data_IF_090817447954
#
_entry.id   IF_090817447954
#
_cell.length_a   1.000
_cell.length_b   1.000
_cell.length_c   1.000
_cell.angle_alpha   90.00
_cell.angle_beta   90.00
_cell.angle_gamma   90.00
#
_symmetry.space_group_name_H-M   'P 1'
#
loop_
_entity.id
_entity.type
_entity.pdbx_description
1 polymer ?
#
# COMPACT_ATOMS: atom_id res chain seq x y z
N UNK A 1 -33.16 49.74 -51.24
CA UNK A 1 -32.37 48.07 -51.38
C UNK A 1 -32.23 47.75 -49.81
N UNK A 2 -33.18 46.66 -50.24
CA UNK A 2 -33.59 45.95 -48.20
C UNK A 2 -31.44 44.61 -49.05
N UNK A 3 -30.40 44.76 -47.64
CA UNK A 3 -29.85 43.28 -48.40
C UNK A 3 -30.12 42.38 -46.93
N UNK A 4 -30.29 41.27 -47.42
CA UNK A 4 -30.82 40.52 -46.57
C UNK A 4 -29.31 39.47 -46.06
N UNK A 5 -28.89 39.89 -45.17
CA UNK A 5 -27.89 38.90 -44.20
C UNK A 5 -28.51 37.60 -44.03
N UNK A 6 -28.03 36.62 -44.58
CA UNK A 6 -27.87 35.15 -44.63
C UNK A 6 -26.82 34.61 -43.37
N UNK A 7 -27.36 34.30 -42.26
CA UNK A 7 -26.86 33.86 -40.90
C UNK A 7 -26.57 32.23 -41.63
N UNK A 8 -24.90 31.51 -41.50
CA UNK A 8 -24.71 30.28 -41.67
C UNK A 8 -24.70 29.70 -40.69
N UNK A 9 -25.73 29.29 -40.06
CA UNK A 9 -25.09 28.19 -38.86
C UNK A 9 -24.62 26.65 -39.18
N UNK A 10 -22.97 26.77 -38.94
CA UNK A 10 -22.38 25.45 -39.06
C UNK A 10 -23.02 25.08 -37.94
N UNK A 11 -23.19 23.80 -37.77
CA UNK A 11 -23.26 22.47 -36.92
C UNK A 11 -22.24 22.14 -36.94
N UNK A 12 -21.27 22.12 -36.25
CA UNK A 12 -19.91 21.00 -36.28
C UNK A 12 -20.32 20.27 -35.45
N UNK A 13 -19.89 18.85 -35.48
CA UNK A 13 -20.88 17.46 -35.03
C UNK A 13 -19.84 17.70 -33.85
N UNK A 14 -20.06 17.66 -32.57
CA UNK A 14 -19.70 16.89 -31.67
C UNK A 14 -19.41 15.57 -31.70
N UNK A 15 -18.19 15.23 -32.06
CA UNK A 15 -17.78 13.50 -32.11
C UNK A 15 -17.43 13.68 -30.85
N UNK A 16 -18.23 13.03 -30.39
CA UNK A 16 -18.05 12.33 -28.33
C UNK A 16 -16.99 11.33 -29.22
N UNK A 17 -15.85 11.52 -28.22
CA UNK A 17 -15.14 10.43 -28.08
C UNK A 17 -15.22 9.41 -27.18
N UNK A 18 -15.79 8.36 -27.79
CA UNK A 18 -16.03 7.08 -26.98
C UNK A 18 -15.01 6.66 -26.74
N UNK A 19 -15.09 6.94 -25.34
CA UNK A 19 -13.88 6.63 -24.68
C UNK A 19 -14.11 4.38 -24.72
N UNK A 20 -12.87 3.90 -25.34
CA UNK A 20 -13.25 2.69 -25.37
C UNK A 20 -13.09 2.11 -24.18
N UNK A 21 -14.28 2.24 -23.18
CA UNK A 21 -14.44 1.44 -21.76
C UNK A 21 -14.03 -0.44 -22.34
N UNK A 22 -12.45 -1.07 -22.12
CA UNK A 22 -12.46 -2.13 -21.97
C UNK A 22 -13.34 -3.03 -21.26
N UNK A 23 -14.26 -3.22 -21.73
CA UNK A 23 -14.91 -4.11 -20.78
C UNK A 23 -14.48 -5.61 -20.57
N UNK A 24 -13.58 -5.51 -19.32
CA UNK A 24 -12.78 -6.33 -19.15
C UNK A 24 -14.00 -7.41 -18.34
N UNK A 25 -13.88 -8.80 -18.56
CA UNK A 25 -15.35 -9.79 -18.27
C UNK A 25 -15.20 -10.19 -16.72
N UNK A 26 -14.10 -9.88 -16.36
CA UNK A 26 -14.12 -10.39 -14.82
C UNK A 26 -14.14 -8.60 -13.63
N UNK A 27 -14.26 -7.53 -13.83
CA UNK A 27 -14.78 -7.14 -12.98
C UNK A 27 -16.43 -7.35 -12.82
N UNK A 28 -16.90 -7.30 -12.07
CA UNK A 28 -17.97 -7.87 -11.42
C UNK A 28 -18.65 -6.39 -10.64
N UNK A 29 -17.84 -5.66 -10.11
CA UNK A 29 -18.41 -4.52 -9.79
C UNK A 29 -17.44 -3.32 -9.60
N UNK A 30 -17.74 -2.37 -9.55
CA UNK A 30 -17.22 -0.91 -9.86
C UNK A 30 -17.72 0.51 -9.05
N UNK A 31 -17.36 0.75 -7.87
CA UNK A 31 -17.95 2.17 -7.33
C UNK A 31 -16.47 3.09 -6.11
N UNK A 32 -17.03 4.17 -6.22
CA UNK A 32 -16.82 5.07 -5.18
C UNK A 32 -16.85 4.74 -3.52
N UNK A 33 -16.14 4.42 -2.80
CA UNK A 33 -16.53 4.21 -1.62
C UNK A 33 -17.29 5.84 -0.58
N UNK A 34 -16.84 6.98 -1.04
CA UNK A 34 -17.22 8.14 -0.74
C UNK A 34 -18.16 8.75 -2.42
N UNK A 35 -18.98 9.91 -2.32
CA UNK A 35 -18.38 10.61 -3.29
C UNK A 35 -17.03 11.78 -3.47
N UNK A 36 -16.62 12.01 -4.74
CA UNK A 36 -15.48 12.19 -5.00
C UNK A 36 -15.71 13.58 -4.49
N UNK A 37 -14.35 14.19 -3.46
CA UNK A 37 -14.16 15.71 -3.36
C UNK A 37 -12.89 16.01 -3.64
N UNK A 38 -12.75 17.48 -2.67
CA UNK A 38 -11.54 18.27 -2.76
C UNK A 38 -10.56 18.03 -1.66
N UNK A 39 -11.06 17.29 -0.34
CA UNK A 39 -10.23 16.92 0.21
C UNK A 39 -8.80 15.90 -0.04
N UNK A 40 -8.28 15.67 0.37
CA UNK A 40 -7.11 14.79 -0.03
C UNK A 40 -7.50 13.46 0.87
N UNK A 41 -7.78 12.66 0.11
CA UNK A 41 -8.19 10.89 0.86
C UNK A 41 -7.24 10.44 -0.07
N UNK A 42 -6.20 9.52 0.97
CA UNK A 42 -5.15 8.62 0.37
C UNK A 42 -4.78 7.02 1.04
N UNK A 43 -4.34 6.22 0.35
CA UNK A 43 -3.70 4.86 1.44
C UNK A 43 -4.55 4.05 2.22
N UNK A 44 -5.85 3.45 1.50
CA UNK A 44 -7.13 2.83 1.69
C UNK A 44 -6.26 1.26 2.38
N UNK A 45 -7.27 0.56 3.08
CA UNK A 45 -6.95 -0.40 3.76
C UNK A 45 -8.30 -1.47 3.94
N UNK A 46 -8.42 -2.26 3.29
CA UNK A 46 -9.76 -3.45 3.65
C UNK A 46 -9.35 -4.64 4.24
N UNK A 47 -10.48 -4.58 5.07
CA UNK A 47 -10.43 -5.87 5.58
C UNK A 47 -11.96 -6.93 5.49
N UNK A 48 -11.61 -8.41 5.86
CA UNK A 48 -13.24 -9.24 5.58
C UNK A 48 -13.76 -9.17 7.45
N UNK A 49 -14.67 -8.71 7.73
CA UNK A 49 -14.76 -9.15 9.12
C UNK A 49 -15.83 -10.41 9.24
N UNK A 50 -15.59 -11.25 10.23
CA UNK A 50 -16.44 -12.62 10.79
C UNK A 50 -17.70 -12.79 10.37
N UNK A 51 -18.18 -11.55 10.74
CA UNK A 51 -19.63 -11.32 10.31
C UNK A 51 -20.13 -11.03 9.06
N UNK A 52 -19.33 -11.17 7.85
CA UNK A 52 -19.19 -11.06 6.43
C UNK A 52 -19.23 -9.08 6.01
N UNK A 53 -19.27 -8.61 6.89
CA UNK A 53 -19.10 -7.15 7.00
C UNK A 53 -17.49 -6.96 5.90
N UNK A 54 -17.49 -6.03 4.83
CA UNK A 54 -15.85 -4.88 4.54
C UNK A 54 -15.95 -3.59 5.37
N UNK A 55 -15.19 -3.87 5.99
CA UNK A 55 -14.16 -2.29 6.57
C UNK A 55 -13.17 -2.31 5.80
N UNK A 56 -13.08 -1.29 5.62
CA UNK A 56 -11.99 -0.12 4.73
C UNK A 56 -12.14 1.19 6.10
N UNK A 57 -10.36 1.44 5.46
CA UNK A 57 -9.77 2.90 6.51
C UNK A 57 -9.29 4.02 5.07
N UNK A 58 -8.61 4.80 5.16
CA UNK A 58 -7.66 5.59 4.58
C UNK A 58 -7.62 6.80 5.57
N UNK A 59 -6.48 7.36 5.11
CA UNK A 59 -6.42 8.86 5.71
C UNK A 59 -7.41 10.03 4.70
N UNK A 60 -7.50 11.40 5.90
CA UNK A 60 -8.51 12.65 4.90
C UNK A 60 -7.81 13.49 5.66
N UNK A 61 -7.91 14.68 5.05
CA UNK A 61 -7.75 15.80 5.08
C UNK A 61 -7.15 16.85 4.27
N UNK A 62 -6.96 18.44 5.03
CA UNK A 62 -6.42 19.42 3.88
C UNK A 62 -5.06 18.83 3.08
N UNK A 63 -4.38 18.02 3.67
CA UNK A 63 -2.74 17.61 2.84
C UNK A 63 -2.78 16.27 3.04
N UNK A 64 -1.22 16.28 3.78
CA UNK A 64 -0.97 14.94 3.84
C UNK A 64 -0.41 15.18 5.18
N UNK A 65 1.06 14.78 5.32
CA UNK A 65 2.01 14.96 6.31
C UNK A 65 2.27 16.17 6.72
N UNK A 66 1.64 17.63 6.02
CA UNK A 66 1.97 19.02 6.32
C UNK A 66 0.54 19.77 6.52
N UNK A 67 -0.49 18.75 7.21
CA UNK A 67 -1.91 19.22 7.35
C UNK A 67 -2.03 18.44 8.91
N UNK A 68 -2.02 19.48 10.14
CA UNK A 68 -2.41 18.78 11.21
C UNK A 68 -4.32 18.49 11.36
N UNK A 69 -4.86 18.31 10.75
CA UNK A 69 -6.75 18.04 10.39
C UNK A 69 -6.48 16.77 9.44
N UNK A 70 -5.52 15.73 9.33
CA UNK A 70 -5.45 14.64 8.37
C UNK A 70 -6.12 13.61 9.45
N UNK A 71 -6.59 13.01 9.45
CA UNK A 71 -7.31 11.73 10.11
C UNK A 71 -7.51 10.57 9.83
N UNK A 72 -7.80 9.78 10.19
CA UNK A 72 -7.89 8.18 9.35
C UNK A 72 -9.28 8.24 9.79
N UNK A 73 -10.16 8.13 8.70
CA UNK A 73 -11.53 7.71 8.79
C UNK A 73 -11.79 6.17 7.98
N UNK A 74 -12.88 5.95 8.13
CA UNK A 74 -13.57 4.70 7.77
C UNK A 74 -14.84 4.39 6.88
N UNK A 75 -15.37 3.61 6.28
CA UNK A 75 -16.90 3.23 5.99
C UNK A 75 -16.65 1.25 5.84
N UNK A 76 -18.10 1.50 6.14
CA UNK A 76 -18.52 -0.18 6.09
C UNK A 76 -19.58 -0.78 5.49
N UNK A 77 -19.64 -1.75 4.21
CA UNK A 77 -20.18 -2.31 3.48
C UNK A 77 -20.97 -3.45 4.31
N UNK A 78 -22.08 -3.67 4.69
CA UNK A 78 -23.18 -4.23 6.08
C UNK A 78 -22.89 -6.08 4.96
N UNK A 79 -22.57 -6.90 5.04
CA UNK A 79 -23.01 -8.18 4.62
C UNK A 79 -24.62 -8.05 3.94
N UNK A 80 -24.68 -8.16 3.02
CA UNK A 80 -26.01 -7.80 1.68
C UNK A 80 -26.81 -6.66 1.68
N UNK A 81 -25.77 -5.64 2.08
CA UNK A 81 -26.15 -4.73 1.38
C UNK A 81 -25.46 -4.04 -0.02
N UNK A 82 -26.05 -3.09 -0.92
CA UNK A 82 -25.47 -2.94 -1.83
C UNK A 82 -24.42 -1.19 -1.86
N UNK A 83 -24.67 -0.45 -0.89
CA UNK A 83 -23.83 1.21 -0.23
C UNK A 83 -22.95 0.23 0.62
N UNK A 84 -21.95 1.21 0.59
CA UNK A 84 -21.10 1.62 1.76
C UNK A 84 -22.25 2.77 2.69
N UNK A 85 -21.56 2.67 3.94
CA UNK A 85 -22.17 3.73 5.02
C UNK A 85 -21.08 5.06 4.79
N UNK A 86 -21.84 5.87 5.16
CA UNK A 86 -21.31 7.04 5.20
C UNK A 86 -20.09 6.98 5.69
N UNK A 87 -18.60 8.01 5.48
CA UNK A 87 -17.38 8.11 6.15
C UNK A 87 -17.34 8.18 7.79
N UNK A 88 -16.92 7.69 8.75
CA UNK A 88 -16.76 7.45 9.99
C UNK A 88 -15.38 7.82 10.39
N UNK A 89 -15.07 9.02 11.81
CA UNK A 89 -13.60 8.86 12.28
C UNK A 89 -13.72 7.47 12.83
N UNK A 90 -12.13 6.64 12.31
CA UNK A 90 -11.34 5.37 12.72
C UNK A 90 -10.32 6.19 13.91
N UNK A 91 -9.65 7.35 13.88
CA UNK A 91 -8.49 7.68 14.35
C UNK A 91 -8.23 8.96 14.43
N UNK A 92 -7.61 10.10 15.40
CA UNK A 92 -7.61 11.33 15.22
C UNK A 92 -6.67 11.61 16.27
N UNK A 93 -5.09 12.25 16.16
CA UNK A 93 -4.02 12.31 17.23
C UNK A 93 -3.83 13.91 17.31
N UNK A 94 -4.70 14.05 18.66
CA UNK A 94 -4.68 15.62 18.29
C UNK A 94 -3.48 16.46 17.70
N UNK A 95 -3.47 17.47 17.18
CA UNK A 95 -2.30 18.36 16.39
C UNK A 95 -1.10 17.81 15.85
N UNK A 96 -1.29 16.42 15.33
CA UNK A 96 -0.61 15.59 14.32
C UNK A 96 -1.37 14.97 13.16
N UNK A 97 -0.65 14.77 11.73
CA UNK A 97 -1.33 13.86 10.80
C UNK A 97 -1.21 12.97 11.30
N UNK A 98 -2.40 12.29 10.84
CA UNK A 98 -2.56 10.63 10.94
C UNK A 98 -2.58 10.38 10.09
N UNK A 99 -1.28 9.11 9.11
CA UNK A 99 -1.30 9.20 7.78
C UNK A 99 -1.05 7.18 7.95
N UNK A 100 -1.74 6.87 6.46
CA UNK A 100 -1.24 5.18 6.13
C UNK A 100 -1.41 4.01 6.76
N UNK A 101 -3.06 4.04 7.56
CA UNK A 101 -3.89 3.15 8.05
C UNK A 101 -3.57 1.84 7.30
N UNK A 102 -3.95 0.50 8.19
CA UNK A 102 -3.92 -0.33 8.02
C UNK A 102 -4.66 -1.11 8.84
N UNK A 103 -5.58 -2.34 8.49
CA UNK A 103 -6.71 -2.58 8.94
C UNK A 103 -6.17 -4.52 8.55
N UNK A 104 -6.25 -5.19 10.22
CA UNK A 104 -5.99 -6.76 9.86
C UNK A 104 -6.93 -7.49 11.13
N UNK A 105 -7.20 -8.50 11.24
CA UNK A 105 -7.11 -9.46 11.81
C UNK A 105 -6.55 -10.34 12.30
N UNK A 106 -6.18 -10.23 13.71
CA UNK A 106 -5.13 -11.60 13.96
C UNK A 106 -5.82 -13.03 13.87
N UNK A 107 -5.65 -14.08 14.89
CA UNK A 107 -6.42 -15.96 14.22
C UNK A 107 -7.15 -15.91 15.51
N UNK A 108 -7.72 -14.89 16.37
CA UNK A 108 -8.04 -14.53 17.01
C UNK A 108 -9.45 -13.77 16.88
N UNK A 109 -9.12 -13.21 16.07
CA UNK A 109 -10.64 -12.07 15.36
C UNK A 109 -10.21 -11.29 16.27
N UNK A 110 -9.31 -10.52 16.87
CA UNK A 110 -9.02 -9.45 17.54
C UNK A 110 -8.83 -7.90 16.20
N UNK A 111 -9.87 -7.19 16.14
CA UNK A 111 -8.77 -6.52 14.85
C UNK A 111 -8.28 -5.01 15.50
N UNK A 112 -7.33 -5.04 14.08
CA UNK A 112 -6.23 -4.31 14.77
C UNK A 112 -6.18 -3.42 13.60
N UNK A 113 -6.08 -1.70 14.17
CA UNK A 113 -5.74 -0.40 13.02
C UNK A 113 -4.34 -0.01 13.65
N UNK A 114 -3.88 -0.04 12.42
CA UNK A 114 -2.25 0.54 12.97
C UNK A 114 -2.23 1.58 11.89
N UNK A 115 -1.58 3.04 12.16
CA UNK A 115 -1.28 4.51 11.44
C UNK A 115 -0.15 4.37 12.09
N UNK A 116 0.33 5.87 10.99
CA UNK A 116 1.60 6.33 11.76
C UNK A 116 0.82 7.99 11.80
N UNK A 117 1.14 8.64 13.30
CA UNK A 117 1.38 10.11 13.66
C UNK A 117 2.27 10.78 13.55
N UNK A 118 2.39 11.75 12.84
CA UNK A 118 3.44 12.74 11.63
C UNK A 118 3.91 13.58 12.26
N UNK A 119 4.89 13.62 13.37
CA UNK A 119 5.56 14.48 14.34
C UNK A 119 6.54 15.38 13.68
N UNK A 120 6.40 16.58 13.71
CA UNK A 120 7.09 17.90 13.17
C UNK A 120 6.72 17.70 11.92
N UNK A 121 5.40 17.16 11.28
CA UNK A 121 5.34 17.06 9.68
C UNK A 121 6.35 16.73 8.70
N UNK A 122 7.25 15.84 9.82
CA UNK A 122 8.64 15.48 8.42
C UNK A 122 7.84 13.56 8.54
N UNK A 123 8.11 12.55 7.86
CA UNK A 123 8.20 10.97 7.72
C UNK A 123 8.95 10.66 8.70
N UNK A 124 10.11 11.16 8.74
CA UNK A 124 11.31 10.55 9.49
C UNK A 124 11.02 10.79 11.29
N UNK A 125 9.86 11.83 11.50
CA UNK A 125 9.24 11.61 12.88
C UNK A 125 8.18 11.29 12.99
N UNK A 126 7.80 9.91 12.24
CA UNK A 126 6.60 9.09 12.60
C UNK A 126 6.43 8.48 13.74
N UNK A 127 5.15 8.37 14.40
CA UNK A 127 4.81 7.35 15.68
C UNK A 127 3.96 6.10 15.00
N UNK A 128 4.08 4.68 15.19
CA UNK A 128 3.81 4.35 14.84
C UNK A 128 2.68 3.81 16.04
N UNK A 129 1.76 3.89 15.82
CA UNK A 129 0.51 3.81 16.41
C UNK A 129 -0.10 2.56 16.28
N UNK A 130 -1.37 2.14 17.52
CA UNK A 130 -2.35 0.97 16.93
C UNK A 130 -3.43 1.37 17.79
N UNK A 131 -4.84 0.24 17.56
CA UNK A 131 -6.00 0.39 18.49
C UNK A 131 -6.19 -1.21 18.19
N UNK A 132 -6.82 -1.57 18.90
CA UNK A 132 -7.40 -2.99 18.96
C UNK A 132 -8.53 -3.25 19.35
N UNK A 133 -9.54 -4.12 18.86
CA UNK A 133 -10.62 -4.34 19.48
C UNK A 133 -11.27 -5.50 19.02
N UNK A 134 -12.48 -6.51 19.95
CA UNK A 134 -13.07 -7.37 19.44
C UNK A 134 -14.87 -6.68 19.15
N UNK A 135 -14.68 -5.97 19.42
CA UNK A 135 -16.28 -4.69 19.38
C UNK A 135 -16.50 -4.32 18.30
N UNK A 136 -16.51 -5.09 17.12
CA UNK A 136 -16.43 -4.42 15.53
C UNK A 136 -17.77 -4.90 15.29
N UNK A 137 -19.04 -5.62 16.03
CA UNK A 137 -19.87 -6.52 15.13
C UNK A 137 -21.05 -5.51 14.50
N UNK A 138 -21.17 -4.18 15.26
CA UNK A 138 -21.82 -3.28 15.05
C UNK A 138 -21.95 -2.57 13.80
N UNK A 139 -23.35 -1.73 13.41
CA UNK A 139 -22.88 -0.80 12.35
C UNK A 139 -21.79 0.20 13.19
N UNK A 140 -21.66 1.16 11.51
CA UNK A 140 -20.32 2.25 11.71
C UNK A 140 -19.34 1.64 12.28
N UNK A 141 -18.77 2.75 12.95
CA UNK A 141 -17.26 2.46 13.58
C UNK A 141 -16.84 1.40 14.87
N UNK A 142 -15.50 0.54 14.49
CA UNK A 142 -15.52 0.09 15.32
C UNK A 142 -15.41 0.38 16.69
N UNK A 143 -16.14 -0.44 18.34
CA UNK A 143 -15.61 0.73 19.60
C UNK A 143 -14.29 0.23 20.14
N UNK A 144 -13.35 0.99 20.04
CA UNK A 144 -11.77 0.31 20.71
C UNK A 144 -11.99 0.29 21.85
N UNK A 145 -11.22 -0.64 22.18
CA UNK A 145 -11.14 -1.29 23.40
C UNK A 145 -9.76 -0.76 24.47
N UNK A 146 -8.68 -1.11 23.53
CA UNK A 146 -7.12 -0.58 23.57
C UNK A 146 -6.53 0.69 22.55
N UNK A 147 -5.56 1.41 22.77
CA UNK A 147 -4.73 2.37 22.22
C UNK A 147 -3.26 2.28 22.36
N UNK A 148 -1.85 1.93 21.92
CA UNK A 148 -0.78 2.08 22.18
C UNK A 148 -0.08 2.40 21.23
N UNK A 149 1.23 2.26 21.09
CA UNK A 149 2.48 2.60 19.83
C UNK A 149 3.33 1.14 19.91
N UNK A 150 3.30 0.85 18.66
CA UNK A 150 4.54 0.21 18.19
C UNK A 150 5.56 0.32 18.63
N UNK A 151 6.62 0.08 19.00
CA UNK A 151 7.76 0.49 19.30
C UNK A 151 8.87 -0.50 19.03
N UNK A 152 9.69 0.10 17.87
CA UNK A 152 10.47 -0.32 16.92
C UNK A 152 11.80 -0.12 17.42
N UNK A 153 12.35 -0.96 17.96
CA UNK A 153 14.11 -0.31 18.55
C UNK A 153 15.11 -1.19 18.21
N UNK A 154 15.61 -1.22 16.68
CA UNK A 154 16.68 -2.06 16.43
C UNK A 154 18.23 -2.00 17.13
N UNK A 155 18.84 -2.72 17.15
CA UNK A 155 19.48 -2.94 18.21
C UNK A 155 20.96 -2.65 17.09
N UNK A 156 22.27 -3.21 17.79
CA UNK A 156 23.39 -2.81 16.71
C UNK A 156 23.95 -3.84 15.92
N UNK A 157 22.75 -5.14 16.04
CA UNK A 157 22.63 -6.31 14.71
C UNK A 157 22.14 -5.58 13.58
N UNK A 158 21.11 -4.16 13.62
CA UNK A 158 20.38 -3.69 12.27
C UNK A 158 21.98 -2.54 11.52
N UNK A 159 22.85 -2.23 12.20
CA UNK A 159 24.02 -1.71 11.46
C UNK A 159 25.08 -2.88 10.82
N UNK A 160 25.44 -3.75 12.19
CA UNK A 160 26.14 -4.83 10.82
C UNK A 160 25.77 -5.58 9.83
N UNK A 161 24.11 -6.02 9.87
CA UNK A 161 23.26 -6.47 8.57
C UNK A 161 23.68 -5.38 7.67
N UNK A 162 23.17 -4.23 7.74
CA UNK A 162 23.23 -3.03 6.96
C UNK A 162 24.47 -3.15 6.30
N UNK A 163 25.80 -3.35 7.10
CA UNK A 163 26.88 -3.06 6.45
C UNK A 163 27.31 -4.38 5.70
N UNK A 164 26.56 -5.55 6.02
CA UNK A 164 27.12 -7.41 5.60
C UNK A 164 26.23 -7.29 4.24
N UNK A 165 24.88 -6.64 3.82
CA UNK A 165 24.30 -6.37 3.19
C UNK A 165 24.81 -5.77 1.83
N UNK A 166 24.69 -4.60 2.28
CA UNK A 166 25.55 -3.85 1.27
C UNK A 166 26.53 -4.25 0.29
N UNK A 167 27.82 -4.94 1.55
CA UNK A 167 29.06 -5.34 0.84
C UNK A 167 28.81 -6.87 -0.23
N UNK A 168 27.88 -7.20 -0.09
CA UNK A 168 27.43 -8.45 -0.81
C UNK A 168 26.79 -8.00 -2.03
N UNK A 169 26.44 -6.75 -1.75
CA UNK A 169 25.35 -6.11 -3.49
C UNK A 169 26.41 -5.81 -4.93
N UNK A 170 26.49 -5.93 -5.97
CA UNK A 170 27.38 -5.29 -7.24
C UNK A 170 27.95 -3.57 -6.28
N UNK A 171 29.35 -3.27 -6.54
CA UNK A 171 29.34 -1.74 -6.15
C UNK A 171 28.62 -0.83 -6.94
N UNK A 172 28.85 0.11 -6.43
CA UNK A 172 28.25 1.89 -7.27
C UNK A 172 29.51 2.13 -7.24
N UNK A 173 29.13 3.18 -9.06
CA UNK A 173 30.19 3.95 -9.24
C UNK A 173 29.95 5.61 -9.52
N UNK A 174 30.65 6.21 -8.98
CA UNK A 174 30.46 7.60 -8.68
C UNK A 174 30.38 8.49 -10.03
N UNK A 175 30.47 7.56 -11.50
CA UNK A 175 30.37 8.31 -12.71
C UNK A 175 31.31 9.60 -12.17
N UNK A 176 30.57 11.07 -12.72
CA UNK A 176 30.65 12.10 -12.85
C UNK A 176 31.53 13.20 -11.54
N UNK A 177 30.28 12.33 -10.58
CA UNK A 177 30.52 12.79 -8.82
C UNK A 177 31.29 12.24 -7.96
N UNK A 178 32.33 12.04 -8.26
CA UNK A 178 33.48 11.59 -7.53
C UNK A 178 33.66 12.04 -6.17
N UNK A 179 33.41 13.26 -6.28
CA UNK A 179 33.38 13.78 -4.62
C UNK A 179 32.38 13.26 -3.99
N UNK A 180 30.52 12.70 -4.29
CA UNK A 180 29.89 12.47 -3.63
C UNK A 180 29.76 11.26 -2.74
N UNK A 181 29.44 11.52 -1.57
CA UNK A 181 29.30 9.82 -0.74
C UNK A 181 28.65 9.22 -1.65
N UNK A 182 28.82 7.70 -1.57
CA UNK A 182 27.94 6.57 -2.04
C UNK A 182 26.50 6.81 -1.41
N UNK A 183 25.82 6.13 -1.75
CA UNK A 183 24.53 5.86 -1.66
C UNK A 183 24.42 4.72 -0.05
N UNK A 184 25.19 3.60 -0.84
CA UNK A 184 25.12 2.79 0.67
C UNK A 184 26.21 3.35 1.92
N UNK A 185 27.17 3.96 1.83
CA UNK A 185 28.12 4.86 2.38
C UNK A 185 27.20 5.53 3.25
N UNK A 186 26.15 6.45 2.95
CA UNK A 186 25.43 7.23 3.74
C UNK A 186 24.24 6.78 4.42
N UNK A 187 24.18 5.37 4.23
CA UNK A 187 22.88 4.25 4.77
C UNK A 187 23.51 3.90 5.72
N UNK A 188 24.98 3.07 5.39
CA UNK A 188 25.75 2.59 6.60
C UNK A 188 26.26 3.37 7.56
N UNK A 189 26.42 4.67 7.70
CA UNK A 189 26.39 5.94 8.55
C UNK A 189 25.40 6.29 9.21
N UNK A 190 24.38 6.61 8.33
CA UNK A 190 22.94 6.73 9.14
C UNK A 190 22.68 5.75 10.00
N UNK A 191 22.83 4.10 9.65
CA UNK A 191 22.43 3.56 10.90
C UNK A 191 22.61 3.34 11.81
N UNK A 192 24.14 4.00 12.11
CA UNK A 192 24.58 4.11 13.43
C UNK A 192 24.32 4.68 14.45
N UNK A 193 23.16 5.51 14.03
CA UNK A 193 22.38 6.88 15.11
C UNK A 193 21.15 6.08 15.64
N UNK A 194 21.26 5.80 16.79
CA UNK A 194 20.47 5.34 17.98
C UNK A 194 18.69 5.61 17.40
N UNK A 195 18.87 7.06 17.76
CA UNK A 195 18.07 7.54 17.39
C UNK A 195 16.95 7.43 16.23
N UNK A 196 17.69 7.83 14.80
CA UNK A 196 16.71 7.31 13.76
C UNK A 196 16.47 5.71 13.56
N UNK A 197 16.97 4.81 14.39
CA UNK A 197 16.77 3.69 14.25
C UNK A 197 15.44 3.36 15.32
N UNK A 198 14.82 4.40 15.87
CA UNK A 198 14.08 3.96 17.25
C UNK A 198 12.91 4.77 16.84
N UNK A 199 12.71 5.43 15.31
CA UNK A 199 11.63 6.30 14.96
C UNK A 199 11.30 6.13 13.39
N UNK A 200 10.38 6.98 12.96
CA UNK A 200 9.88 6.75 11.52
C UNK A 200 9.40 5.44 11.05
N UNK A 201 9.63 4.59 11.60
CA UNK A 201 9.16 3.80 11.25
C UNK A 201 7.62 3.47 10.77
N UNK A 202 6.79 2.98 9.40
CA UNK A 202 5.95 3.35 8.32
C UNK A 202 5.45 2.39 7.99
N UNK A 203 3.73 2.26 8.20
CA UNK A 203 3.01 1.25 7.75
C UNK A 203 2.47 1.61 6.43
N UNK A 204 2.37 0.34 5.43
CA UNK A 204 1.66 0.80 4.56
C UNK A 204 0.86 0.09 3.65
N UNK A 205 1.13 -1.51 3.97
CA UNK A 205 0.33 -2.40 3.33
C UNK A 205 0.27 -3.69 4.39
N UNK A 206 -0.58 -4.71 4.71
CA UNK A 206 -1.81 -5.26 5.49
C UNK A 206 -0.03 -5.99 6.23
N UNK A 207 -0.13 -6.62 7.48
CA UNK A 207 1.07 -7.69 8.23
C UNK A 207 0.48 -9.41 7.23
N UNK A 208 1.50 -9.95 7.20
CA UNK A 208 1.11 -11.23 6.51
C UNK A 208 1.31 -11.87 8.29
N UNK A 209 -0.04 -13.01 8.33
CA UNK A 209 -0.04 -13.88 9.55
C UNK A 209 0.33 -15.25 9.20
N UNK A 210 1.48 -16.04 9.83
CA UNK A 210 1.38 -17.66 9.78
C UNK A 210 0.59 -18.20 10.27
N UNK A 211 0.52 -19.31 10.02
CA UNK A 211 -0.34 -20.53 10.36
C UNK A 211 0.17 -20.61 12.24
N UNK A 212 1.35 -20.22 12.51
CA UNK A 212 1.18 -20.83 13.76
C UNK A 212 1.12 -19.60 14.76
N UNK A 213 0.52 -18.17 13.91
CA UNK A 213 -0.30 -17.16 14.77
C UNK A 213 0.69 -15.73 14.75
N UNK A 214 2.30 -16.06 14.16
CA UNK A 214 2.77 -15.36 14.16
C UNK A 214 2.35 -13.72 13.07
N UNK A 215 2.73 -13.08 13.34
CA UNK A 215 2.12 -11.52 12.74
C UNK A 215 3.53 -11.07 12.13
N UNK A 216 3.63 -10.69 10.77
CA UNK A 216 4.99 -10.12 10.40
C UNK A 216 4.30 -8.81 9.83
N UNK A 217 4.03 -7.60 10.29
CA UNK A 217 3.74 -6.00 10.33
C UNK A 217 4.89 -5.21 9.05
N UNK A 218 5.11 -5.63 7.99
CA UNK A 218 5.97 -4.93 6.97
C UNK A 218 5.64 -3.39 7.39
N UNK A 219 7.24 -2.56 7.59
CA UNK A 219 7.30 -1.22 8.10
C UNK A 219 8.68 -0.79 6.98
N UNK A 220 8.49 0.24 6.46
CA UNK A 220 9.37 0.82 6.02
C UNK A 220 10.10 2.45 6.55
N UNK A 221 10.98 3.14 6.06
CA UNK A 221 11.21 4.25 6.58
C UNK A 221 12.02 5.76 5.07
N UNK A 222 11.28 6.51 4.97
CA UNK A 222 11.97 7.49 4.51
C UNK A 222 13.73 8.05 4.61
N UNK A 223 13.89 8.19 5.83
CA UNK A 223 14.99 8.10 6.48
C UNK A 223 16.33 7.60 5.91
N UNK A 224 15.84 6.50 5.80
CA UNK A 224 16.93 5.17 5.11
C UNK A 224 16.60 4.46 3.71
N UNK A 225 15.29 5.01 3.43
CA UNK A 225 15.05 4.19 2.26
C UNK A 225 14.67 2.93 2.13
N UNK A 226 14.46 2.53 3.20
CA UNK A 226 14.80 0.84 3.29
C UNK A 226 13.65 0.47 4.12
N UNK A 227 13.67 -0.92 4.01
CA UNK A 227 12.09 -1.86 5.00
C UNK A 227 12.67 -2.89 6.17
N UNK A 228 11.77 -2.81 7.40
CA UNK A 228 12.12 -3.92 8.11
C UNK A 228 10.82 -4.73 8.55
N UNK A 229 10.58 -5.24 9.26
CA UNK A 229 9.34 -5.60 10.00
C UNK A 229 9.03 -5.66 11.32
N UNK A 230 7.73 -5.48 11.88
CA UNK A 230 7.58 -5.65 12.92
C UNK A 230 7.22 -7.41 13.16
N UNK A 231 7.47 -7.59 14.16
CA UNK A 231 7.17 -9.21 14.51
C UNK A 231 6.83 -9.40 15.77
N UNK A 232 5.62 -9.96 16.36
CA UNK A 232 4.75 -10.36 16.72
C UNK A 232 4.80 -11.83 16.97
N UNK A 233 4.80 -12.60 18.45
CA UNK A 233 4.33 -14.13 18.40
C UNK A 233 3.50 -13.80 19.43
N UNK A 234 2.67 -13.01 20.21
CA UNK A 234 1.57 -12.91 21.15
C UNK A 234 0.68 -12.68 20.59
N UNK A 235 -0.12 -12.68 19.61
CA UNK A 235 -1.07 -11.99 18.92
C UNK A 235 -1.23 -10.82 19.02
N UNK A 236 0.03 -9.99 19.00
CA UNK A 236 -0.11 -8.38 19.21
C UNK A 236 -0.04 -7.77 20.27
N UNK A 237 0.78 -8.46 21.71
CA UNK A 237 0.61 -7.71 22.46
C UNK A 237 1.93 -7.00 22.81
N UNK A 238 3.36 -7.53 22.41
CA UNK A 238 4.53 -7.49 22.44
C UNK A 238 5.24 -7.70 20.26
N UNK A 239 6.18 -6.71 20.46
CA UNK A 239 6.61 -6.59 18.85
C UNK A 239 8.31 -6.07 19.17
N UNK A 240 8.92 -6.75 18.43
CA UNK A 240 10.61 -7.15 18.22
C UNK A 240 10.89 -7.05 16.42
N UNK A 241 11.59 -6.00 16.48
CA UNK A 241 12.26 -5.96 15.06
C UNK A 241 12.73 -7.12 14.12
N UNK A 242 13.09 -7.28 12.79
CA UNK A 242 13.49 -8.05 12.12
C UNK A 242 14.72 -7.32 11.79
N UNK A 243 15.57 -8.38 11.07
CA UNK A 243 16.62 -8.02 10.84
C UNK A 243 15.88 -6.79 9.25
N UNK A 244 17.05 -5.73 8.79
CA UNK A 244 16.68 -4.89 8.11
C UNK A 244 16.73 -5.54 6.45
N UNK A 245 15.66 -5.06 5.49
CA UNK A 245 15.11 -5.49 4.09
C UNK A 245 16.32 -4.43 3.68
N UNK A 246 17.42 -4.98 3.03
CA UNK A 246 18.30 -4.26 2.43
C UNK A 246 18.44 -3.73 1.14
N UNK A 247 18.76 -2.54 0.73
CA UNK A 247 18.60 -2.42 -1.05
C UNK A 247 18.74 -1.30 -1.31
N UNK A 248 18.94 -0.47 -2.25
CA UNK A 248 18.66 1.08 -3.05
C UNK A 248 17.40 1.11 -3.33
N UNK A 249 16.84 1.92 -2.12
CA UNK A 249 15.02 2.53 -2.43
C UNK A 249 14.01 1.43 -1.67
N UNK A 250 14.35 0.16 -1.52
CA UNK A 250 13.29 -0.79 -0.91
C UNK A 250 12.17 -0.51 -0.17
N UNK A 251 11.16 0.04 -0.32
CA UNK A 251 10.23 0.81 0.74
C UNK A 251 8.60 -0.24 0.50
N UNK A 252 7.74 0.32 1.38
CA UNK A 252 6.51 -0.46 1.82
C UNK A 252 6.33 -1.99 1.14
N UNK A 253 6.77 -2.87 1.89
CA UNK A 253 6.91 -4.12 1.59
C UNK A 253 5.42 -5.01 1.82
N UNK A 254 5.04 -5.70 0.65
CA UNK A 254 3.93 -6.47 0.27
C UNK A 254 4.65 -8.46 1.18
N UNK A 255 3.93 -8.95 1.32
CA UNK A 255 4.73 -10.13 1.75
C UNK A 255 3.44 -11.37 1.23
N UNK A 256 3.97 -12.21 0.77
CA UNK A 256 3.37 -13.68 0.30
C UNK A 256 3.94 -15.21 0.92
N UNK A 257 4.03 -15.59 1.23
CA UNK A 257 4.45 -16.62 1.83
C UNK A 257 4.08 -18.33 0.72
N UNK A 258 5.34 -18.49 0.16
CA UNK A 258 5.54 -19.79 -0.84
C UNK A 258 5.18 -21.28 -0.05
N UNK A 259 4.99 -22.07 -0.94
CA UNK A 259 4.28 -23.67 -0.46
C UNK A 259 5.47 -24.07 0.29
N UNK A 260 6.72 -23.89 0.12
CA UNK A 260 8.41 -24.25 0.96
C UNK A 260 8.28 -23.93 2.15
N UNK A 261 7.60 -22.68 2.31
CA UNK A 261 7.69 -21.75 3.99
C UNK A 261 8.22 -20.49 3.50
N UNK A 262 9.06 -20.05 2.68
CA UNK A 262 9.80 -18.93 1.88
C UNK A 262 9.35 -17.94 2.40
N UNK A 263 9.08 -16.45 2.93
CA UNK A 263 8.72 -15.73 2.61
C UNK A 263 9.07 -14.82 1.47
N UNK A 264 8.37 -14.22 0.40
CA UNK A 264 9.23 -13.26 -0.60
C UNK A 264 8.13 -11.54 -0.05
N UNK A 265 8.85 -10.81 0.02
CA UNK A 265 8.92 -9.27 0.02
C UNK A 265 8.70 -8.60 -1.81
N UNK A 266 7.89 -8.50 -1.97
CA UNK A 266 7.88 -7.50 -2.99
C UNK A 266 7.34 -5.94 -2.41
N UNK A 267 8.11 -5.13 -3.25
CA UNK A 267 8.56 -3.61 -2.71
C UNK A 267 8.69 -2.51 -3.80
N UNK A 268 7.82 -0.81 -3.60
CA UNK A 268 8.23 0.11 -4.08
C UNK A 268 9.51 0.34 -4.21
N UNK A 269 9.89 0.69 -5.29
CA UNK A 269 11.22 1.55 -5.98
C UNK A 269 11.12 2.56 -5.58
N UNK A 270 11.94 3.50 -4.58
CA UNK A 270 12.20 4.47 -4.36
C UNK A 270 14.07 5.26 -4.47
N UNK A 271 13.97 4.15 -5.03
CA UNK A 271 16.02 4.79 -5.52
C UNK A 271 16.20 4.67 -7.44
N UNK A 272 17.20 4.56 -7.55
CA UNK A 272 17.55 5.30 -8.84
C UNK A 272 16.96 4.14 -9.83
N UNK A 273 17.03 4.97 -10.82
CA UNK A 273 16.50 4.54 -12.26
C UNK A 273 17.02 3.17 -13.38
N UNK A 274 16.50 2.11 -13.34
CA UNK A 274 14.78 1.79 -13.75
C UNK A 274 14.33 1.62 -12.62
N UNK A 275 13.04 2.59 -12.25
CA UNK A 275 12.20 2.38 -11.29
C UNK A 275 11.61 0.34 -11.35
N UNK A 276 12.01 -0.30 -10.63
CA UNK A 276 11.42 -1.69 -10.34
C UNK A 276 10.82 -1.91 -9.54
N UNK A 277 10.02 -3.07 -9.43
CA UNK A 277 9.61 -3.38 -7.98
C UNK A 277 10.85 -4.30 -7.29
N UNK A 278 11.14 -4.42 -6.16
CA UNK A 278 12.25 -4.73 -5.29
C UNK A 278 11.63 -6.08 -4.95
N UNK A 279 12.69 -7.31 -4.66
CA UNK A 279 11.73 -8.58 -4.28
C UNK A 279 13.13 -9.10 -3.49
N UNK A 280 12.87 -9.78 -2.18
CA UNK A 280 13.97 -10.11 -1.14
C UNK A 280 13.06 -11.51 -0.56
N UNK A 281 13.71 -12.18 -0.05
CA UNK A 281 13.32 -13.35 0.69
C UNK A 281 13.72 -13.50 1.83
N UNK A 282 12.95 -14.16 2.81
CA UNK A 282 13.03 -14.13 4.40
C UNK A 282 12.93 -16.34 4.40
N UNK A 283 13.67 -16.92 4.52
CA UNK A 283 13.84 -18.01 4.63
C UNK A 283 13.73 -18.85 6.34
N UNK A 284 13.29 -17.79 7.39
CA UNK A 284 13.44 -17.98 8.84
C UNK A 284 11.95 -17.18 9.48
N UNK A 285 11.00 -17.51 8.58
CA UNK A 285 9.67 -16.58 9.12
C UNK A 285 10.07 -15.21 9.28
N UNK A 286 10.43 -14.36 8.46
CA UNK A 286 10.20 -12.42 8.84
C UNK A 286 11.49 -12.70 9.79
N UNK A 287 12.18 -13.09 10.54
CA UNK A 287 13.54 -12.85 10.88
C UNK A 287 14.76 -12.27 10.42
N UNK A 288 14.83 -12.11 9.27
CA UNK A 288 16.29 -12.25 8.25
C UNK A 288 15.60 -12.13 6.97
N UNK A 289 16.61 -11.13 6.03
CA UNK A 289 16.12 -11.15 4.60
C UNK A 289 17.41 -11.17 3.95
N UNK A 290 17.12 -11.66 2.70
CA UNK A 290 17.96 -11.40 1.82
C UNK A 290 18.28 -9.74 1.29
N UNK A 291 19.57 -9.40 0.51
CA UNK A 291 19.37 -8.15 -0.35
C UNK A 291 18.66 -8.16 -1.28
N UNK A 292 18.09 -7.44 -1.59
CA UNK A 292 17.34 -6.92 -2.70
C UNK A 292 17.47 -6.67 -4.09
N UNK A 293 17.13 -7.46 -5.03
CA UNK A 293 17.24 -7.29 -5.60
C UNK A 293 15.69 -6.63 -6.56
N UNK A 294 15.77 -6.51 -8.16
CA UNK A 294 15.21 -5.14 -9.01
C UNK A 294 14.24 -6.65 -10.07
N UNK A 295 13.40 -6.59 -10.04
CA UNK A 295 12.67 -7.53 -10.97
C UNK A 295 12.48 -6.48 -12.46
N UNK A 296 11.80 -7.45 -12.97
CA UNK A 296 11.60 -6.60 -14.86
C UNK A 296 9.93 -5.77 -14.55
N UNK A 297 9.46 -5.68 -13.41
CA UNK A 297 7.86 -5.07 -13.13
C UNK A 297 8.64 -3.71 -13.17
N UNK A 298 7.75 -2.90 -13.53
CA UNK A 298 8.17 -0.91 -13.68
C UNK A 298 7.42 -0.82 -12.62
N UNK A 299 8.19 0.14 -12.09
CA UNK A 299 7.01 0.71 -10.47
C UNK A 299 7.82 1.27 -9.75
N UNK A 300 7.06 2.82 -9.60
CA UNK A 300 7.73 3.65 -8.74
C UNK A 300 6.25 3.96 -7.23
N UNK A 301 5.35 3.11 -7.36
CA UNK A 301 4.63 3.25 -6.30
C UNK A 301 3.84 1.92 -5.60
N UNK A 302 3.80 2.14 -4.56
CA UNK A 302 3.07 1.51 -3.54
C UNK A 302 2.12 0.43 -4.25
N UNK A 303 2.54 -1.17 -3.79
CA UNK A 303 2.14 -2.78 -4.77
C UNK A 303 1.66 -3.42 -3.38
N UNK A 304 0.72 -4.38 -3.74
CA UNK A 304 0.24 -5.12 -3.13
C UNK A 304 0.58 -6.70 -3.82
N UNK A 305 0.70 -7.54 -2.57
CA UNK A 305 0.89 -8.87 -2.97
C UNK A 305 -0.07 -10.17 -2.33
N UNK A 306 -0.91 -10.84 -2.95
CA UNK A 306 -2.07 -11.59 -2.29
C UNK A 306 -1.61 -12.77 -2.53
N UNK A 307 -1.64 -14.20 -2.19
CA UNK A 307 -1.86 -15.25 -2.21
C UNK A 307 -3.86 -15.55 -2.21
N UNK A 308 -4.05 -16.08 -3.48
CA UNK A 308 -5.53 -16.61 -3.67
C UNK A 308 -5.73 -17.93 -3.04
N UNK A 309 -7.09 -18.39 -2.71
CA UNK A 309 -7.35 -19.45 -2.45
C UNK A 309 -7.55 -20.78 -3.00
N UNK A 310 -6.94 -20.68 -3.95
CA UNK A 310 -6.68 -21.13 -5.37
C UNK A 310 -5.17 -21.68 -5.54
N UNK A 311 -4.67 -21.12 -4.85
CA UNK A 311 -3.15 -21.12 -4.41
C UNK A 311 -2.45 -20.04 -5.51
N UNK A 312 -3.07 -19.49 -6.74
CA UNK A 312 -2.36 -18.44 -7.42
C UNK A 312 -1.39 -17.74 -6.94
N UNK A 313 -0.57 -16.49 -7.05
CA UNK A 313 -0.66 -15.17 -6.85
C UNK A 313 -1.57 -14.14 -7.10
N UNK A 314 -1.51 -13.05 -6.50
CA UNK A 314 -2.24 -11.70 -7.48
C UNK A 314 -0.77 -10.68 -6.59
N UNK A 315 -0.41 -10.33 -7.61
CA UNK A 315 0.17 -8.73 -7.65
C UNK A 315 -0.34 -7.85 -8.08
N UNK A 316 -1.16 -6.40 -7.05
CA UNK A 316 -1.47 -5.42 -7.61
C UNK A 316 -0.57 -4.00 -7.95
N UNK A 317 -0.79 -3.02 -8.15
CA UNK A 317 -0.14 -2.03 -8.42
C UNK A 317 0.04 -1.39 -9.58
N UNK A 318 0.60 -0.05 -9.82
CA UNK A 318 1.53 0.54 -11.26
C UNK A 318 2.31 0.12 -11.73
N UNK A 319 2.37 -0.66 -12.86
CA UNK A 319 3.26 -0.99 -13.78
C UNK A 319 3.94 -0.02 -14.77
N UNK A 320 4.20 1.43 -14.05
CA UNK A 320 5.14 2.59 -14.33
C UNK A 320 6.43 2.97 -14.47
N UNK A 321 7.34 3.43 -14.98
CA UNK A 321 8.76 3.57 -14.45
C UNK A 321 8.42 5.55 -14.08
N UNK A 322 6.93 5.98 -14.72
CA UNK A 322 6.64 7.11 -14.45
C UNK A 322 5.01 7.75 -14.05
N UNK A 323 4.31 8.09 -12.80
CA UNK A 323 3.08 8.47 -12.86
C UNK A 323 2.47 7.10 -11.99
N UNK A 324 1.22 7.41 -12.56
CA UNK A 324 0.22 6.80 -11.28
C UNK A 324 -0.95 6.47 -12.21
N UNK A 325 -1.23 6.80 -13.26
CA UNK A 325 -2.41 6.54 -14.47
C UNK A 325 -2.86 5.59 -14.75
N UNK A 326 -1.98 4.12 -14.77
CA UNK A 326 -2.53 2.85 -14.72
C UNK A 326 -2.61 1.67 -13.05
N UNK A 327 -3.79 0.83 -13.23
CA UNK A 327 -3.28 0.14 -11.83
C UNK A 327 -3.54 -1.19 -12.63
N UNK A 328 -2.77 -2.39 -12.51
CA UNK A 328 -2.60 -3.52 -13.09
C UNK A 328 -2.96 -4.47 -12.49
N UNK A 329 -3.92 -5.43 -12.47
CA UNK A 329 -3.86 -7.14 -12.03
C UNK A 329 -2.73 -7.67 -12.39
N UNK A 330 -2.11 -8.87 -11.67
CA UNK A 330 -1.09 -9.62 -12.65
C UNK A 330 -1.61 -11.33 -11.49
N UNK A 331 -1.60 -12.22 -12.58
CA UNK A 331 -1.78 -13.30 -11.67
C UNK A 331 -0.89 -14.60 -11.97
N UNK A 332 0.15 -15.05 -10.95
CA UNK A 332 0.92 -16.07 -11.33
C UNK A 332 0.55 -17.36 -10.49
N UNK A 333 0.80 -18.72 -11.21
CA UNK A 333 0.70 -19.93 -10.82
C UNK A 333 1.72 -20.59 -10.42
N UNK A 334 3.02 -20.03 -10.41
CA UNK A 334 4.15 -20.42 -9.89
C UNK A 334 5.13 -19.44 -9.06
N UNK A 335 4.11 -18.67 -7.53
CA UNK A 335 4.51 -18.56 -6.64
C UNK A 335 5.29 -17.04 -7.58
N UNK A 336 4.57 -16.13 -8.11
CA UNK A 336 5.39 -15.01 -8.60
C UNK A 336 6.89 -14.75 -9.28
N UNK A 337 7.07 -16.21 -9.48
CA UNK A 337 8.15 -16.19 -10.41
C UNK A 337 7.57 -16.34 -12.02
N UNK A 338 6.83 -15.67 -12.71
CA UNK A 338 6.63 -15.47 -13.71
C UNK A 338 4.99 -14.80 -13.77
N UNK A 339 4.53 -13.99 -14.25
CA UNK A 339 3.11 -13.38 -13.76
C UNK A 339 2.14 -13.75 -15.44
N UNK A 340 1.50 -14.63 -15.59
CA UNK A 340 1.05 -14.97 -16.48
C UNK A 340 -0.07 -14.63 -17.32
N UNK A 341 -1.10 -13.67 -16.30
CA UNK A 341 -2.14 -12.89 -16.51
C UNK A 341 -1.98 -12.10 -16.36
N UNK A 342 -2.69 -10.88 -17.32
CA UNK A 342 -2.87 -9.41 -17.07
C UNK A 342 -3.73 -9.20 -17.20
N UNK A 343 -4.56 -8.15 -16.17
CA UNK A 343 -5.51 -7.13 -16.88
C UNK A 343 -5.34 -5.23 -15.88
N UNK A 344 -5.76 -4.56 -16.88
CA UNK A 344 -5.85 -3.20 -16.53
C UNK A 344 -7.42 -2.89 -15.86
N UNK A 345 -7.21 -2.63 -14.41
CA UNK A 345 -8.09 -2.44 -13.97
C UNK A 345 -8.20 -0.72 -14.18
N UNK A 346 -7.17 -0.13 -13.92
CA UNK A 346 -7.09 1.17 -14.13
C UNK A 346 -6.19 1.48 -15.65
N UNK A 347 -6.58 2.15 -16.81
CA UNK A 347 -6.02 2.34 -18.09
C UNK A 347 -5.89 3.86 -18.91
N UNK A 348 -5.51 4.29 -17.95
CA UNK A 348 -5.66 6.09 -18.59
C UNK A 348 -4.14 6.37 -19.09
N UNK A 349 -4.36 7.71 -20.19
CA UNK A 349 -3.21 8.04 -21.13
C UNK A 349 -2.32 9.18 -19.75
N UNK A 350 -1.10 9.11 -19.99
CA UNK A 350 -0.25 10.10 -19.31
C UNK A 350 -0.93 11.17 -19.27
N UNK A 351 -1.21 11.83 -20.48
CA UNK A 351 -1.75 13.38 -20.40
C UNK A 351 -3.29 13.57 -20.55
N UNK A 352 -3.73 13.66 -19.09
CA UNK A 352 -5.37 14.40 -18.92
C UNK A 352 -5.40 13.00 -17.99
N UNK A 353 -5.21 11.83 -17.80
CA UNK A 353 -5.03 10.78 -17.11
C UNK A 353 -5.38 11.23 -15.35
N UNK A 354 -6.42 9.91 -14.96
CA UNK A 354 -6.19 9.50 -13.11
C UNK A 354 -4.79 9.61 -12.92
N UNK A 355 -4.97 9.54 -11.03
CA UNK A 355 -3.90 9.32 -10.63
C UNK A 355 -4.35 8.05 -9.46
N UNK A 356 -4.51 7.10 -9.60
CA UNK A 356 -4.35 5.85 -9.06
C UNK A 356 -3.24 5.11 -8.38
N UNK A 357 -3.53 4.93 -6.71
CA UNK A 357 -2.41 4.30 -6.30
C UNK A 357 -2.57 3.37 -4.97
N UNK A 358 -2.12 3.11 -4.02
CA UNK A 358 -2.04 2.64 -3.02
C UNK A 358 -2.96 1.50 -2.84
N UNK A 359 -2.87 0.20 -3.53
CA UNK A 359 -3.91 -0.66 -3.12
C UNK A 359 -3.90 -1.24 -1.91
N UNK A 360 -5.03 -1.81 -1.36
CA UNK A 360 -5.42 -3.11 -0.58
C UNK A 360 -6.17 -4.00 -1.18
N UNK A 361 -5.89 -5.39 -1.31
CA UNK A 361 -7.03 -6.71 -1.67
C UNK A 361 -6.81 -7.60 -0.52
N UNK A 362 -8.22 -8.20 -1.00
CA UNK A 362 -8.86 -9.16 -0.11
C UNK A 362 -9.31 -10.27 -1.04
N UNK A 363 -9.47 -11.38 -0.53
CA UNK A 363 -10.23 -12.38 -0.98
C UNK A 363 -11.34 -12.76 -0.09
N UNK A 364 -12.86 -12.71 -0.30
CA UNK A 364 -13.87 -13.19 0.33
C UNK A 364 -13.96 -14.71 0.17
N UNK A 365 -15.22 -15.15 1.31
CA UNK A 365 -15.41 -16.95 0.96
C UNK A 365 -15.81 -17.05 -0.64
N UNK A 366 -16.46 -16.00 -1.15
CA UNK A 366 -17.59 -16.46 -2.51
C UNK A 366 -16.35 -16.23 -3.48
N UNK A 367 -15.08 -16.00 -3.16
CA UNK A 367 -13.74 -16.10 -4.17
C UNK A 367 -13.49 -14.96 -4.90
N UNK A 368 -14.54 -14.18 -4.49
CA UNK A 368 -14.37 -12.55 -4.94
C UNK A 368 -13.35 -11.50 -4.58
N UNK A 369 -12.54 -11.09 -5.63
CA UNK A 369 -11.43 -10.30 -4.87
C UNK A 369 -12.06 -8.52 -5.01
N UNK A 370 -11.70 -8.23 -3.40
CA UNK A 370 -12.30 -6.63 -3.34
C UNK A 370 -10.73 -6.30 -3.34
N UNK A 371 -10.58 -4.96 -4.05
CA UNK A 371 -10.03 -4.25 -4.33
C UNK A 371 -10.11 -2.39 -3.91
N UNK A 372 -9.69 -2.05 -2.95
CA UNK A 372 -9.47 -0.60 -2.86
C UNK A 372 -8.07 -0.01 -3.35
N UNK A 373 -8.51 1.52 -3.88
CA UNK A 373 -7.12 1.87 -4.08
C UNK A 373 -7.75 3.75 -3.92
N UNK A 374 -6.41 4.47 -4.00
CA UNK A 374 -6.78 5.81 -3.84
C UNK A 374 -7.41 6.00 -5.41
N UNK A 375 -8.07 6.97 -5.77
CA UNK A 375 -8.76 7.58 -7.09
C UNK A 375 -8.92 9.25 -7.00
N UNK A 376 -7.93 9.39 -8.26
CA UNK A 376 -7.78 11.23 -8.22
C UNK A 376 -7.96 11.11 -9.42
N UNK A 377 -8.94 12.15 -9.90
CA UNK A 377 -9.40 12.36 -11.13
C UNK A 377 -9.06 13.75 -11.50
N UNK A 378 -8.93 14.98 -10.54
CA UNK A 378 -8.38 16.27 -10.61
C UNK A 378 -8.66 16.37 -9.47
N UNK A 379 -8.34 17.80 -8.71
CA UNK A 379 -8.10 18.15 -7.68
C UNK A 379 -9.46 18.64 -7.17
N UNK A 380 -10.42 18.67 -7.29
CA UNK A 380 -12.05 18.47 -6.84
C UNK A 380 -12.37 17.28 -6.41
N UNK A 381 -11.65 16.13 -7.54
CA UNK A 381 -12.67 14.58 -7.67
C UNK A 381 -11.20 13.51 -7.12
N UNK A 382 -11.12 13.66 -5.76
CA UNK A 382 -10.90 12.25 -4.68
C UNK A 382 -11.54 11.63 -4.11
N UNK A 383 -11.15 10.64 -4.11
CA UNK A 383 -11.62 9.06 -3.36
C UNK A 383 -11.40 7.96 -3.17
N UNK A 384 -11.81 6.83 -2.25
CA UNK A 384 -11.27 5.78 -2.64
C UNK A 384 -12.30 4.61 -3.28
N UNK A 385 -11.53 4.18 -4.13
CA UNK A 385 -12.02 3.02 -5.32
C UNK A 385 -12.31 1.97 -4.79
N UNK A 386 -13.43 1.34 -4.98
CA UNK A 386 -13.63 -0.37 -4.71
C UNK A 386 -14.09 -0.99 -5.88
N UNK A 387 -13.66 -1.95 -6.25
CA UNK A 387 -13.44 -2.82 -7.42
C UNK A 387 -13.53 -4.27 -6.89
N UNK A 388 -14.45 -5.07 -7.39
CA UNK A 388 -14.60 -6.64 -7.14
C UNK A 388 -14.34 -7.37 -8.66
N UNK A 389 -13.17 -8.12 -8.43
CA UNK A 389 -13.30 -8.78 -9.34
C UNK A 389 -13.24 -10.46 -9.51
N UNK A 390 -13.93 -11.01 -10.64
CA UNK A 390 -13.99 -12.47 -10.17
C UNK A 390 -12.44 -12.72 -11.19
N UNK A 391 -11.63 -13.34 -10.42
CA UNK A 391 -10.21 -13.91 -10.57
C UNK A 391 -10.37 -15.22 -11.76
N UNK A 392 -11.25 -15.81 -11.66
CA UNK A 392 -11.95 -17.20 -12.41
C UNK A 392 -11.45 -17.17 -13.61
N UNK A 393 -12.12 -15.66 -13.95
CA UNK A 393 -12.37 -15.14 -15.37
C UNK A 393 -11.38 -14.42 -16.22
N UNK A 394 -9.92 -14.10 -15.42
CA UNK A 394 -8.77 -13.92 -15.52
C UNK A 394 -8.18 -15.22 -16.48
N UNK A 395 -7.79 -15.05 -17.69
CA UNK A 395 -6.97 -16.77 -18.56
C UNK A 395 -6.19 -15.66 -19.80
#
# INVERSE_FOLDING_TARGET
MKQLIILVIVLIPFSGISQKKNSYNSIVKEEFIFTPQSEHSHGSSIVALPNGDLLVTWFQGSGERNADDVRIMGARLEKGKSEWSKPFLMADTPGLPDCNPVLFLNNKNKLFLVWIAVQGNRWEGSILRTRTTTDYKKSGAPVWEWQDNILIKPGDEFVSEIENQFDKMPGLHHGWAEYAPLYDDMIKEASKNQVLRSIGWMTRIKPLILSSGRIILPLYSDGYNLSICAISDDDGESWKPSKPIVGRGPIQPALAVRKNGDIVAYMRDSGDSPARVHKSISKDNGESWSYTVKTDIPNEASVELYVLNDGRWAFFGNDLNDGRYRLVLMLSDDEGETWKWKEYIENDDKQGGGSYSYPSLIQTDDRLLHITYSSRTSETEKSIKHVVVDTDKIR
#
